data_IF_938745510468
#
_entry.id   IF_938745510468
#
_cell.length_a   1.000
_cell.length_b   1.000
_cell.length_c   1.000
_cell.angle_alpha   90.00
_cell.angle_beta   90.00
_cell.angle_gamma   90.00
#
_symmetry.space_group_name_H-M   'P 1'
#
loop_
_entity.id
_entity.type
_entity.pdbx_description
1 polymer ?
#
# COMPACT_ATOMS: atom_id res chain seq x y z
N UNK A 1 34.47 39.77 23.12
CA UNK A 1 34.37 39.27 25.09
C UNK A 1 33.90 37.72 24.66
N UNK A 2 34.33 37.10 25.44
CA UNK A 2 33.54 35.38 25.53
C UNK A 2 33.00 35.55 26.15
N UNK A 3 31.53 34.76 25.91
CA UNK A 3 30.31 34.56 26.68
C UNK A 3 30.27 33.98 28.05
N UNK A 4 29.16 34.42 28.85
CA UNK A 4 29.57 34.53 30.46
C UNK A 4 29.29 32.86 30.90
N UNK A 5 30.12 32.60 31.91
CA UNK A 5 29.95 31.06 32.70
C UNK A 5 28.29 30.92 32.82
N UNK A 6 28.44 29.20 32.39
CA UNK A 6 27.39 28.50 32.86
C UNK A 6 27.23 28.71 33.94
N UNK A 7 26.08 28.43 34.91
CA UNK A 7 25.43 28.58 36.09
C UNK A 7 25.62 26.93 36.30
N UNK A 8 25.76 26.70 37.59
CA UNK A 8 26.13 25.13 37.67
C UNK A 8 24.21 24.74 38.04
N UNK A 9 24.34 23.22 37.65
CA UNK A 9 22.72 22.83 37.11
C UNK A 9 22.75 22.13 38.80
N UNK A 10 21.40 22.13 39.30
CA UNK A 10 20.90 21.60 40.87
C UNK A 10 20.43 20.28 41.02
N UNK A 11 21.52 19.92 42.16
CA UNK A 11 21.04 18.65 42.88
C UNK A 11 20.06 18.25 43.57
N UNK A 12 19.78 17.21 43.05
CA UNK A 12 18.63 16.63 43.81
C UNK A 12 18.58 16.49 45.52
N UNK A 13 17.50 16.39 45.74
CA UNK A 13 17.48 16.49 47.64
C UNK A 13 18.13 14.53 47.43
N UNK A 14 18.76 14.62 48.40
CA UNK A 14 18.81 13.46 49.69
C UNK A 14 17.55 13.04 50.07
N UNK A 15 16.67 12.26 50.03
CA UNK A 15 15.73 11.48 50.97
C UNK A 15 15.94 10.82 51.99
N UNK A 16 16.00 11.60 53.01
CA UNK A 16 16.60 10.93 54.60
C UNK A 16 15.09 10.20 54.69
N UNK A 17 15.45 9.03 55.33
CA UNK A 17 14.55 7.48 55.93
C UNK A 17 13.70 8.47 57.40
N UNK A 18 12.91 8.32 57.45
CA UNK A 18 12.15 8.33 58.71
C UNK A 18 12.71 7.49 60.08
N UNK A 19 12.76 7.88 61.27
CA UNK A 19 13.52 7.30 62.12
C UNK A 19 11.92 6.97 62.95
N UNK A 20 12.26 5.76 63.82
CA UNK A 20 11.02 5.07 64.24
C UNK A 20 11.39 6.30 65.61
N UNK A 21 9.64 6.19 65.69
CA UNK A 21 8.65 6.71 67.06
C UNK A 21 8.81 5.32 67.90
N UNK A 22 9.29 5.42 69.28
CA UNK A 22 8.88 4.11 70.05
C UNK A 22 7.77 5.16 71.20
N UNK A 23 6.74 4.38 70.74
CA UNK A 23 4.99 4.49 71.87
C UNK A 23 5.10 3.76 72.65
N UNK A 24 5.18 3.63 74.52
CA UNK A 24 4.77 2.87 75.02
C UNK A 24 3.54 3.05 75.47
N UNK A 25 2.25 1.97 75.57
CA UNK A 25 2.01 1.66 76.95
C UNK A 25 0.96 0.32 76.96
N UNK A 26 1.32 -0.41 78.20
CA UNK A 26 0.67 -1.74 78.14
C UNK A 26 -1.04 -1.49 78.36
N UNK A 27 -2.25 -2.54 78.26
CA UNK A 27 -2.65 -3.44 78.96
C UNK A 27 -3.52 -4.31 78.54
N UNK A 28 -3.62 -5.68 79.33
CA UNK A 28 -4.51 -6.51 80.04
C UNK A 28 -4.21 -7.70 78.73
N UNK A 29 -4.47 -8.76 79.88
CA UNK A 29 -4.54 -10.34 79.79
C UNK A 29 -5.99 -10.04 78.73
N UNK A 30 -5.57 -11.31 78.10
CA UNK A 30 -6.76 -11.69 77.08
C UNK A 30 -6.75 -12.76 75.82
N UNK A 31 -6.66 -14.15 76.79
CA UNK A 31 -6.21 -15.33 75.17
C UNK A 31 -8.07 -16.01 74.72
N UNK A 32 -7.39 -14.64 73.50
CA UNK A 32 -8.59 -15.46 72.50
C UNK A 32 -8.03 -16.84 71.35
N UNK A 33 -8.92 -17.54 70.86
CA UNK A 33 -7.98 -18.83 70.26
C UNK A 33 -7.83 -18.35 69.06
N UNK A 34 -6.92 -18.51 68.21
CA UNK A 34 -6.48 -18.65 66.91
C UNK A 34 -7.47 -19.34 66.34
N UNK A 35 -8.81 -18.69 64.96
CA UNK A 35 -9.44 -19.43 64.10
C UNK A 35 -9.00 -19.84 62.94
N UNK A 36 -9.21 -21.51 63.09
CA UNK A 36 -8.56 -22.72 62.18
C UNK A 36 -8.77 -21.70 60.67
N UNK A 37 -7.82 -22.47 60.11
CA UNK A 37 -8.11 -22.25 58.19
C UNK A 37 -9.41 -23.05 57.81
N UNK A 38 -10.68 -22.47 58.01
CA UNK A 38 -11.82 -22.21 57.35
C UNK A 38 -12.10 -21.07 56.27
N UNK A 39 -12.52 -22.16 55.12
CA UNK A 39 -12.61 -21.68 53.75
C UNK A 39 -13.23 -19.79 54.07
N UNK A 40 -12.74 -19.02 53.42
CA UNK A 40 -12.85 -17.28 53.00
C UNK A 40 -13.59 -17.41 51.70
N UNK A 41 -15.02 -18.17 52.17
CA UNK A 41 -16.15 -17.47 50.76
C UNK A 41 -16.11 -16.13 50.37
N UNK A 42 -14.96 -15.96 49.68
CA UNK A 42 -15.10 -14.67 48.98
C UNK A 42 -16.12 -14.59 48.23
N UNK A 43 -16.53 -13.87 48.16
CA UNK A 43 -18.02 -13.11 47.80
C UNK A 43 -17.97 -12.60 45.87
N UNK A 44 -18.96 -13.36 45.68
CA UNK A 44 -18.59 -13.27 43.84
C UNK A 44 -18.23 -11.55 43.94
N UNK A 45 -18.78 -10.58 44.28
CA UNK A 45 -18.45 -9.08 44.50
C UNK A 45 -17.12 -8.47 44.28
N UNK A 46 -16.57 -9.01 45.49
CA UNK A 46 -15.08 -9.29 45.92
C UNK A 46 -13.85 -9.40 44.81
N UNK A 47 -14.12 -11.09 44.00
CA UNK A 47 -13.68 -11.52 43.05
C UNK A 47 -13.09 -10.29 41.92
N UNK A 48 -14.57 -10.25 41.67
CA UNK A 48 -14.55 -9.26 40.57
C UNK A 48 -14.15 -7.91 40.57
N UNK A 49 -14.33 -7.51 41.80
CA UNK A 49 -13.64 -6.13 41.93
C UNK A 49 -11.64 -6.07 42.19
N UNK A 50 -11.35 -7.47 43.18
CA UNK A 50 -9.94 -7.45 42.69
C UNK A 50 -9.72 -8.14 41.45
N UNK A 51 -10.06 -8.55 40.11
CA UNK A 51 -9.68 -8.69 38.83
C UNK A 51 -9.64 -7.31 38.49
N UNK A 52 -10.64 -6.56 38.78
CA UNK A 52 -10.59 -5.32 37.94
C UNK A 52 -9.66 -4.27 38.67
N UNK A 53 -9.48 -4.78 39.58
CA UNK A 53 -8.36 -3.67 39.92
C UNK A 53 -6.60 -4.02 39.54
N UNK A 54 -7.09 -5.54 39.83
CA UNK A 54 -5.90 -6.74 39.08
C UNK A 54 -5.76 -5.98 37.58
N UNK A 55 -6.25 -5.67 36.63
CA UNK A 55 -6.00 -5.47 35.07
C UNK A 55 -5.90 -3.90 35.51
N UNK A 56 -6.78 -2.83 35.99
CA UNK A 56 -6.07 -1.55 36.07
C UNK A 56 -4.52 -1.30 36.44
N UNK A 57 -3.94 -2.06 37.39
CA UNK A 57 -2.82 -2.43 37.77
C UNK A 57 -1.57 -2.65 36.40
N UNK A 58 -2.51 -3.88 35.98
CA UNK A 58 -1.53 -4.48 34.46
C UNK A 58 -1.51 -3.39 33.56
N UNK A 59 -2.48 -2.91 33.41
CA UNK A 59 -3.02 -1.24 32.40
C UNK A 59 -2.06 -0.42 32.57
N UNK A 60 -1.29 -0.32 33.87
CA UNK A 60 -0.52 0.96 34.32
C UNK A 60 0.74 0.41 33.93
N UNK A 61 0.91 -0.49 34.35
CA UNK A 61 2.16 -1.81 34.52
C UNK A 61 3.00 -1.23 32.94
N UNK A 62 1.70 -1.72 31.96
CA UNK A 62 2.26 -1.71 30.73
C UNK A 62 2.47 -0.25 30.25
N UNK A 63 1.27 0.86 30.10
CA UNK A 63 1.85 1.55 30.29
C UNK A 63 3.02 2.58 30.40
N UNK A 64 3.52 2.59 31.62
CA UNK A 64 4.55 2.35 32.39
C UNK A 64 6.05 1.95 31.57
N UNK A 65 5.76 0.90 30.82
CA UNK A 65 6.51 -0.16 30.35
C UNK A 65 6.93 0.70 28.72
N UNK A 66 5.52 1.10 28.16
CA UNK A 66 5.30 1.07 27.17
C UNK A 66 6.05 3.28 26.81
N UNK A 67 5.61 3.70 27.93
CA UNK A 67 6.52 4.98 27.83
C UNK A 67 8.18 4.63 28.10
N UNK A 68 8.62 4.15 28.97
CA UNK A 68 10.17 3.14 28.98
C UNK A 68 10.63 3.04 27.75
N UNK A 69 9.86 2.59 27.17
CA UNK A 69 10.32 1.54 25.61
C UNK A 69 11.28 2.70 25.05
N UNK A 70 12.78 2.41 24.07
CA UNK A 70 13.27 3.46 23.50
C UNK A 70 12.38 2.77 22.19
N UNK A 71 11.67 3.92 21.51
CA UNK A 71 11.22 4.28 20.36
C UNK A 71 12.02 5.49 19.62
N UNK A 72 12.69 5.37 18.46
CA UNK A 72 13.03 6.42 16.99
C UNK A 72 12.05 7.82 17.39
N UNK A 73 12.48 8.93 17.53
CA UNK A 73 11.82 10.29 17.65
C UNK A 73 11.97 10.75 16.21
N UNK A 74 12.04 10.47 15.07
CA UNK A 74 12.17 10.74 13.90
C UNK A 74 10.52 10.06 13.02
N UNK A 75 9.44 10.51 12.78
CA UNK A 75 8.58 10.03 11.87
C UNK A 75 9.03 9.65 11.18
N UNK A 76 10.04 9.55 9.86
CA UNK A 76 10.24 8.50 9.03
C UNK A 76 10.41 7.11 9.84
N UNK A 77 11.33 7.24 10.63
CA UNK A 77 11.48 5.64 11.41
C UNK A 77 10.81 5.29 11.62
N UNK A 78 9.77 6.07 12.71
CA UNK A 78 8.71 5.45 13.23
C UNK A 78 7.67 4.87 12.15
N UNK A 79 7.26 5.02 11.25
CA UNK A 79 6.55 4.79 9.53
C UNK A 79 7.09 3.64 8.94
N UNK A 80 8.37 3.80 9.00
CA UNK A 80 9.00 2.64 8.46
C UNK A 80 9.31 1.34 9.56
N UNK A 81 9.58 1.27 10.51
CA UNK A 81 9.03 0.59 11.71
C UNK A 81 7.57 -0.21 11.82
N UNK A 82 6.63 0.99 11.54
CA UNK A 82 5.29 0.17 11.55
C UNK A 82 4.99 -0.32 10.21
N UNK A 83 5.39 -0.51 9.57
CA UNK A 83 5.20 -0.80 7.82
C UNK A 83 6.38 -2.82 8.28
N UNK A 84 7.56 -2.07 8.53
CA UNK A 84 8.51 -3.75 9.29
C UNK A 84 7.21 -3.99 10.07
N UNK A 85 6.02 -3.62 10.68
CA UNK A 85 5.27 -4.88 11.51
C UNK A 85 4.42 -4.94 11.15
N UNK A 86 4.14 -4.81 9.79
CA UNK A 86 3.28 -4.86 9.17
C UNK A 86 1.79 -4.20 9.41
N UNK A 87 1.75 -3.29 10.70
CA UNK A 87 0.43 -2.46 11.07
C UNK A 87 0.41 -1.20 10.32
N UNK A 88 -0.67 -0.67 9.83
CA UNK A 88 -0.85 0.20 9.52
C UNK A 88 0.16 1.99 9.75
N UNK A 89 0.26 2.29 8.52
CA UNK A 89 1.52 2.91 8.57
C UNK A 89 0.92 4.66 9.53
N UNK A 90 -0.32 5.13 8.82
CA UNK A 90 -1.22 6.07 9.40
C UNK A 90 -2.42 6.14 9.64
N UNK A 91 -3.01 5.99 10.74
CA UNK A 91 -4.95 6.13 10.88
C UNK A 91 -5.42 7.72 10.67
N UNK A 92 -6.43 7.62 10.15
CA UNK A 92 -6.98 8.93 10.19
C UNK A 92 -7.37 9.67 11.16
N UNK A 93 -6.62 10.69 10.94
CA UNK A 93 -6.44 12.13 12.18
C UNK A 93 -5.11 11.38 13.41
N UNK A 94 -4.47 10.94 12.89
CA UNK A 94 -3.22 10.33 13.93
C UNK A 94 -1.69 11.58 13.54
N UNK A 95 -1.72 11.78 14.40
CA UNK A 95 -0.54 12.74 14.70
C UNK A 95 0.97 12.17 14.56
N UNK A 96 2.77 12.76 14.68
CA UNK A 96 3.49 11.92 14.82
C UNK A 96 3.83 11.13 16.27
N UNK A 97 3.01 12.45 16.86
CA UNK A 97 3.45 11.61 18.71
C UNK A 97 2.29 10.72 18.65
N UNK A 98 0.91 10.47 18.49
CA UNK A 98 0.42 9.57 18.78
C UNK A 98 0.93 8.12 17.74
N UNK A 99 1.02 8.68 16.91
CA UNK A 99 1.68 7.45 15.92
C UNK A 99 3.08 6.94 16.26
N UNK A 100 3.81 7.66 17.40
CA UNK A 100 4.99 6.88 18.23
C UNK A 100 4.22 6.43 19.25
N UNK A 101 3.30 6.96 20.42
CA UNK A 101 2.53 5.91 21.09
C UNK A 101 1.80 4.96 21.10
N UNK A 102 1.32 4.82 19.64
CA UNK A 102 1.02 3.52 18.91
C UNK A 102 1.92 2.30 18.89
N UNK A 103 3.15 2.84 18.33
CA UNK A 103 4.76 2.23 17.89
C UNK A 103 5.14 1.38 19.73
N UNK A 104 5.25 2.54 20.35
CA UNK A 104 5.47 2.02 21.56
C UNK A 104 4.40 0.96 22.48
N UNK A 105 3.37 1.45 22.12
CA UNK A 105 2.11 0.30 22.68
C UNK A 105 2.32 -1.23 22.02
N UNK A 106 2.30 -1.02 20.52
CA UNK A 106 2.72 -2.56 19.63
C UNK A 106 3.66 -2.95 20.26
N UNK A 107 4.95 -2.61 20.73
CA UNK A 107 5.91 -2.72 20.72
C UNK A 107 6.03 -3.43 22.24
N UNK A 108 5.62 -3.01 23.09
CA UNK A 108 5.36 -3.91 24.54
C UNK A 108 4.62 -5.12 24.32
N UNK A 109 3.68 -5.10 23.75
CA UNK A 109 2.71 -6.04 23.20
C UNK A 109 2.97 -7.15 22.36
N UNK A 110 4.24 -6.65 21.21
CA UNK A 110 4.56 -8.09 21.06
C UNK A 110 6.18 -8.65 21.91
N UNK A 111 6.58 -7.71 22.70
CA UNK A 111 7.20 -7.93 23.96
C UNK A 111 7.07 -8.93 25.16
N UNK A 112 5.56 -8.46 25.38
CA UNK A 112 4.80 -9.46 26.28
C UNK A 112 4.65 -11.37 25.63
N UNK A 113 4.53 -10.93 24.22
CA UNK A 113 3.76 -12.18 24.00
C UNK A 113 5.07 -13.21 23.26
N UNK A 114 6.20 -12.84 23.17
CA UNK A 114 7.57 -13.26 22.80
C UNK A 114 7.87 -13.15 21.23
N UNK A 115 7.07 -12.57 21.02
CA UNK A 115 6.86 -12.75 19.07
C UNK A 115 7.71 -11.29 18.64
N UNK A 116 8.19 -9.99 19.29
CA UNK A 116 9.14 -9.52 19.22
C UNK A 116 10.20 -9.59 18.24
N UNK A 117 11.32 -10.51 18.91
CA UNK A 117 12.74 -10.53 18.62
C UNK A 117 12.38 -12.06 17.38
N UNK A 118 11.23 -12.84 16.91
CA UNK A 118 10.74 -13.38 16.02
C UNK A 118 10.82 -12.31 14.95
N UNK A 119 9.98 -11.83 15.04
CA UNK A 119 9.27 -10.54 13.98
C UNK A 119 10.83 -9.73 13.66
N UNK A 120 11.44 -9.20 14.31
CA UNK A 120 12.37 -8.72 13.73
C UNK A 120 13.81 -9.03 13.33
N UNK A 121 14.20 -10.36 13.92
CA UNK A 121 15.18 -11.33 13.56
C UNK A 121 14.69 -11.73 12.52
N UNK A 122 13.29 -11.94 11.47
CA UNK A 122 12.70 -12.52 10.23
C UNK A 122 12.90 -11.64 9.38
N UNK A 123 13.11 -9.99 9.89
CA UNK A 123 12.45 -9.05 9.54
C UNK A 123 14.16 -8.47 9.09
N UNK A 124 15.31 -8.71 9.95
CA UNK A 124 16.31 -8.49 9.40
C UNK A 124 17.39 -9.72 8.66
N UNK A 125 16.37 -11.14 8.59
CA UNK A 125 17.07 -12.00 7.40
C UNK A 125 16.64 -11.95 6.47
N UNK A 126 15.27 -11.16 6.25
CA UNK A 126 14.87 -10.84 5.14
C UNK A 126 15.39 -9.15 4.37
N UNK A 127 15.93 -8.45 5.43
CA UNK A 127 16.51 -7.51 5.06
C UNK A 127 17.51 -8.19 4.80
N UNK A 128 18.39 -8.42 5.05
CA UNK A 128 20.06 -9.36 4.79
C UNK A 128 19.91 -9.90 3.87
N UNK A 129 18.80 -10.79 3.35
CA UNK A 129 18.56 -11.48 1.93
C UNK A 129 18.21 -10.36 1.08
N UNK A 130 17.78 -9.32 0.90
CA UNK A 130 17.50 -8.21 0.24
C UNK A 130 18.81 -7.79 0.01
N UNK A 131 19.62 -7.19 1.11
CA UNK A 131 20.83 -6.68 0.69
C UNK A 131 22.04 -7.46 0.22
N UNK A 132 21.88 -8.45 0.45
CA UNK A 132 22.69 -9.83 -0.28
C UNK A 132 22.24 -9.64 -1.58
N UNK A 133 21.14 -9.89 -2.01
CA UNK A 133 21.31 -9.71 -3.79
C UNK A 133 21.20 -8.59 -3.77
N UNK A 134 21.13 -7.09 -3.02
CA UNK A 134 21.43 -5.94 -3.41
C UNK A 134 22.96 -5.79 -3.35
N UNK A 135 23.58 -5.91 -2.96
CA UNK A 135 25.26 -5.60 -2.62
C UNK A 135 25.62 -6.50 -4.02
N UNK A 136 25.05 -7.57 -4.68
CA UNK A 136 25.11 -8.06 -5.93
C UNK A 136 25.18 -7.43 -7.04
N UNK A 137 24.13 -6.09 -6.94
CA UNK A 137 23.55 -5.25 -7.76
C UNK A 137 24.21 -3.63 -7.85
N UNK A 138 24.95 -3.66 -7.55
CA UNK A 138 25.95 -2.60 -8.72
C UNK A 138 26.30 -3.44 -10.09
N UNK A 139 25.62 -4.12 -10.70
CA UNK A 139 26.01 -4.99 -11.65
C UNK A 139 24.36 -4.54 -12.27
N UNK A 140 24.32 -4.02 -13.50
CA UNK A 140 23.47 -3.08 -14.23
C UNK A 140 21.84 -4.10 -14.07
N UNK A 141 20.80 -3.76 -13.25
CA UNK A 141 19.25 -3.65 -13.26
C UNK A 141 19.02 -4.68 -13.86
N UNK A 142 18.13 -6.22 -14.09
CA UNK A 142 18.57 -7.06 -14.38
C UNK A 142 18.01 -6.86 -16.32
N UNK A 143 18.95 -6.87 -17.03
CA UNK A 143 19.05 -6.33 -18.56
C UNK A 143 18.36 -7.38 -18.89
N UNK A 144 16.92 -7.01 -18.85
CA UNK A 144 15.41 -7.86 -19.64
C UNK A 144 15.61 -8.62 -20.82
N UNK A 145 16.42 -9.21 -21.38
CA UNK A 145 16.98 -9.72 -22.44
C UNK A 145 15.57 -10.07 -23.04
N UNK A 146 15.49 -10.00 -24.23
CA UNK A 146 14.18 -10.18 -24.83
C UNK A 146 14.48 -12.19 -24.99
N UNK A 147 13.62 -12.70 -24.27
CA UNK A 147 14.05 -14.33 -24.62
C UNK A 147 13.08 -14.42 -25.35
N UNK A 148 13.25 -15.31 -26.54
CA UNK A 148 12.48 -15.69 -27.49
C UNK A 148 11.93 -17.42 -26.95
N UNK A 149 10.54 -17.51 -27.23
CA UNK A 149 10.25 -18.95 -27.51
C UNK A 149 9.51 -18.95 -28.79
N UNK A 150 10.10 -20.90 -28.85
CA UNK A 150 9.35 -21.04 -30.36
C UNK A 150 7.72 -21.17 -30.26
N UNK A 151 7.22 -20.82 -31.24
CA UNK A 151 5.65 -20.43 -31.70
C UNK A 151 5.60 -22.28 -31.34
N UNK A 152 3.97 -22.05 -31.96
CA UNK A 152 3.01 -23.01 -32.57
C UNK A 152 3.63 -22.93 -34.28
N UNK A 153 3.48 -24.39 -34.75
CA UNK A 153 2.69 -24.61 -36.17
C UNK A 153 2.41 -23.79 -36.70
N UNK A 154 0.86 -23.16 -36.43
CA UNK A 154 0.24 -22.55 -36.80
C UNK A 154 0.35 -21.28 -37.03
N UNK A 155 1.17 -20.34 -35.70
CA UNK A 155 1.90 -19.14 -36.15
C UNK A 155 2.52 -19.06 -36.78
N UNK A 156 3.61 -20.45 -36.92
CA UNK A 156 4.27 -19.71 -38.05
C UNK A 156 3.67 -20.12 -39.11
N UNK A 157 3.18 -20.89 -40.03
CA UNK A 157 2.18 -21.02 -40.91
C UNK A 157 1.43 -19.32 -41.23
N UNK A 158 1.00 -18.78 -39.97
CA UNK A 158 0.38 -17.84 -40.49
C UNK A 158 1.27 -16.43 -40.84
N UNK A 159 2.66 -16.22 -39.48
CA UNK A 159 3.76 -15.28 -40.64
C UNK A 159 3.95 -15.49 -41.38
N UNK A 160 4.27 -16.74 -42.23
CA UNK A 160 4.66 -16.79 -43.64
C UNK A 160 3.60 -16.16 -44.45
N UNK A 161 2.48 -16.62 -44.13
CA UNK A 161 1.22 -15.91 -45.06
C UNK A 161 1.30 -14.31 -45.25
N UNK A 162 1.19 -14.02 -43.69
CA UNK A 162 1.11 -12.43 -43.38
C UNK A 162 2.72 -11.58 -44.11
N UNK A 163 4.06 -12.79 -44.27
CA UNK A 163 4.96 -12.14 -44.63
C UNK A 163 4.45 -12.09 -46.33
N UNK A 164 3.73 -13.05 -46.95
CA UNK A 164 3.99 -13.24 -48.70
C UNK A 164 3.09 -11.80 -49.09
N UNK A 165 1.72 -12.16 -48.33
CA UNK A 165 0.93 -10.85 -48.08
C UNK A 165 1.35 -9.26 -48.10
N UNK A 166 2.35 -8.90 -46.83
CA UNK A 166 2.95 -7.66 -46.61
C UNK A 166 3.73 -7.33 -47.28
N UNK A 167 4.92 -7.69 -48.44
CA UNK A 167 5.89 -8.16 -48.34
C UNK A 167 5.92 -7.74 -50.54
N UNK A 168 4.46 -8.23 -50.66
CA UNK A 168 4.15 -7.90 -52.06
C UNK A 168 3.48 -6.42 -52.66
N UNK A 169 2.68 -6.46 -50.90
CA UNK A 169 1.85 -4.89 -50.70
C UNK A 169 2.77 -3.73 -50.96
N UNK A 170 3.95 -4.11 -50.11
CA UNK A 170 4.86 -2.70 -49.84
C UNK A 170 5.60 -2.65 -50.46
N UNK A 171 6.33 -3.67 -51.79
CA UNK A 171 6.91 -3.38 -52.82
C UNK A 171 6.18 -2.73 -53.90
N UNK A 172 4.52 -2.84 -54.31
CA UNK A 172 3.79 -2.33 -54.78
C UNK A 172 3.52 -0.92 -53.80
N UNK A 173 3.35 -0.71 -52.93
CA UNK A 173 3.49 0.82 -52.12
C UNK A 173 4.90 1.51 -52.68
N UNK A 174 5.85 1.09 -52.65
CA UNK A 174 7.31 1.59 -52.72
C UNK A 174 7.75 2.25 -53.72
N UNK A 175 7.06 1.26 -54.93
CA UNK A 175 7.06 1.58 -56.48
C UNK A 175 6.06 2.70 -56.93
N UNK A 176 5.05 2.74 -56.10
CA UNK A 176 3.99 3.97 -56.35
C UNK A 176 5.17 5.33 -55.73
N UNK A 177 5.17 5.08 -54.79
CA UNK A 177 5.81 6.18 -54.31
C UNK A 177 6.76 6.53 -54.74
N UNK A 178 8.06 5.64 -55.58
CA UNK A 178 8.91 5.68 -56.08
C UNK A 178 8.62 6.25 -57.29
N UNK A 179 7.59 6.41 -58.41
CA UNK A 179 6.79 6.91 -59.64
C UNK A 179 6.59 8.29 -59.41
N UNK A 180 5.74 8.29 -58.05
CA UNK A 180 5.41 9.89 -57.63
C UNK A 180 6.70 10.73 -57.75
N UNK A 181 7.31 10.26 -56.56
CA UNK A 181 8.42 11.69 -56.64
C UNK A 181 9.48 11.15 -57.88
N UNK A 182 9.84 10.71 -58.65
CA UNK A 182 10.78 10.54 -59.85
C UNK A 182 9.77 11.75 -61.33
N UNK A 183 8.52 11.60 -61.15
CA UNK A 183 7.39 12.13 -61.95
C UNK A 183 7.55 13.58 -62.11
N UNK A 184 8.04 14.64 -63.04
CA UNK A 184 8.30 16.06 -63.11
C UNK A 184 7.29 16.48 -62.87
N UNK A 185 5.71 15.73 -63.29
CA UNK A 185 4.62 16.59 -63.85
C UNK A 185 3.44 16.68 -62.31
N UNK A 186 4.36 16.01 -61.02
CA UNK A 186 3.51 15.60 -60.05
C UNK A 186 4.47 16.78 -59.04
N UNK A 187 3.52 17.25 -58.06
CA UNK A 187 4.24 18.48 -57.41
C UNK A 187 3.09 18.13 -55.52
N UNK A 188 3.81 16.65 -54.71
CA UNK A 188 3.56 16.91 -53.70
C UNK A 188 3.28 18.01 -53.18
N UNK A 189 3.71 19.28 -53.08
CA UNK A 189 3.09 19.88 -51.76
C UNK A 189 1.84 20.44 -52.72
N UNK A 190 2.05 20.73 -53.44
CA UNK A 190 0.67 21.47 -53.87
C UNK A 190 -0.66 20.59 -53.81
N UNK A 191 -0.05 19.38 -53.95
CA UNK A 191 -1.28 18.54 -53.66
C UNK A 191 -2.06 18.43 -52.03
N UNK A 192 -0.88 18.78 -51.44
CA UNK A 192 -0.64 18.86 -49.75
C UNK A 192 -1.68 20.27 -48.99
N UNK A 193 -1.16 20.99 -50.26
CA UNK A 193 -2.11 22.16 -50.00
C UNK A 193 -3.01 22.13 -50.27
N UNK A 194 -3.77 21.70 -51.33
CA UNK A 194 -5.21 21.37 -51.87
C UNK A 194 -5.71 20.50 -50.92
N UNK A 195 -5.34 19.33 -50.25
CA UNK A 195 -5.84 18.50 -49.24
C UNK A 195 -6.50 19.53 -47.95
N UNK A 196 -5.58 20.46 -47.57
CA UNK A 196 -5.51 21.57 -46.61
C UNK A 196 -6.42 22.21 -46.68
N UNK A 197 -6.70 22.93 -48.01
CA UNK A 197 -7.65 23.78 -48.30
C UNK A 197 -8.99 22.72 -47.93
N UNK A 198 -9.01 21.76 -48.81
CA UNK A 198 -10.47 21.24 -49.21
C UNK A 198 -10.78 20.96 -47.32
N UNK A 199 -9.89 20.32 -46.51
CA UNK A 199 -10.20 19.92 -45.12
C UNK A 199 -10.56 21.20 -44.47
N UNK A 200 -9.90 22.62 -44.96
CA UNK A 200 -10.58 23.32 -44.12
C UNK A 200 -12.11 23.90 -44.39
N UNK A 201 -12.64 23.02 -45.29
CA UNK A 201 -13.88 23.50 -45.76
C UNK A 201 -15.01 22.43 -45.12
N UNK A 202 -14.68 21.65 -44.64
CA UNK A 202 -15.03 20.94 -43.87
C UNK A 202 -16.22 21.29 -42.46
N UNK A 203 -17.37 20.95 -42.67
CA UNK A 203 -18.74 21.70 -41.85
C UNK A 203 -19.49 20.17 -41.44
N UNK A 204 -19.53 20.36 -40.09
CA UNK A 204 -20.57 19.35 -39.93
C UNK A 204 -21.85 18.92 -40.66
N UNK A 205 -22.24 18.16 -41.79
CA UNK A 205 -23.21 18.09 -42.50
C UNK A 205 -24.49 17.25 -41.52
N UNK A 206 -24.38 16.35 -40.86
CA UNK A 206 -25.36 15.68 -39.72
C UNK A 206 -24.95 15.12 -38.55
N UNK A 207 -25.78 15.14 -37.17
CA UNK A 207 -25.45 14.57 -36.31
C UNK A 207 -26.45 13.34 -35.93
N UNK A 208 -26.06 12.36 -35.27
CA UNK A 208 -27.32 11.42 -35.26
C UNK A 208 -27.12 10.97 -33.78
N UNK A 209 -27.98 10.97 -33.04
CA UNK A 209 -27.65 10.08 -31.82
C UNK A 209 -27.56 8.52 -31.86
N UNK A 210 -26.32 7.83 -31.32
CA UNK A 210 -25.77 6.53 -31.58
C UNK A 210 -26.67 5.89 -30.39
N UNK A 211 -26.27 6.39 -29.02
CA UNK A 211 -27.02 5.77 -27.75
C UNK A 211 -27.03 6.60 -26.51
N UNK A 212 -27.43 6.19 -25.57
CA UNK A 212 -27.67 6.87 -24.21
C UNK A 212 -26.27 7.09 -23.44
N UNK A 213 -25.56 6.03 -23.71
CA UNK A 213 -23.89 5.78 -23.54
C UNK A 213 -23.17 6.93 -24.46
N UNK A 214 -21.70 7.28 -23.95
CA UNK A 214 -20.72 8.12 -25.06
C UNK A 214 -20.25 6.57 -25.56
N UNK A 215 -20.04 7.18 -27.20
CA UNK A 215 -19.58 5.86 -28.03
C UNK A 215 -17.70 6.14 -28.15
N UNK A 216 -17.75 5.50 -27.95
CA UNK A 216 -16.06 4.28 -27.96
C UNK A 216 -15.29 4.88 -28.87
N UNK A 217 -15.78 4.98 -30.07
CA UNK A 217 -15.11 4.82 -31.37
C UNK A 217 -16.58 4.40 -32.64
N UNK A 218 -16.11 4.70 -34.25
CA UNK A 218 -16.72 4.58 -34.92
C UNK A 218 -15.44 4.08 -36.30
N UNK A 219 -16.18 2.97 -37.12
CA UNK A 219 -15.59 2.78 -38.59
C UNK A 219 -16.55 2.85 -39.51
N UNK A 220 -15.96 3.14 -40.81
CA UNK A 220 -16.06 2.92 -42.00
C UNK A 220 -16.73 1.54 -42.61
N UNK A 221 -17.23 0.74 -43.14
CA UNK A 221 -17.52 -0.29 -44.22
C UNK A 221 -16.30 0.02 -45.38
N UNK A 222 -15.88 -0.68 -45.95
CA UNK A 222 -14.97 -0.68 -46.90
C UNK A 222 -15.08 0.43 -47.99
N UNK A 223 -16.54 -0.18 -48.68
CA UNK A 223 -17.31 0.41 -49.50
C UNK A 223 -17.91 2.01 -48.93
N UNK A 224 -17.76 2.24 -47.90
CA UNK A 224 -18.05 3.57 -47.19
C UNK A 224 -19.74 3.66 -47.30
N UNK A 225 -20.56 2.81 -47.13
CA UNK A 225 -21.92 2.81 -47.14
C UNK A 225 -22.31 2.73 -45.68
N UNK A 226 -21.76 2.18 -45.11
CA UNK A 226 -21.99 1.85 -43.56
C UNK A 226 -21.06 2.10 -42.92
N UNK A 227 -21.93 2.82 -41.34
CA UNK A 227 -20.91 3.25 -40.63
C UNK A 227 -21.07 2.55 -39.05
N UNK A 228 -20.30 1.64 -38.75
CA UNK A 228 -20.57 0.97 -37.35
C UNK A 228 -20.08 1.60 -36.62
N UNK A 229 -20.52 1.85 -35.04
CA UNK A 229 -19.93 2.33 -33.67
C UNK A 229 -19.82 1.40 -33.18
N UNK A 230 -19.31 1.67 -31.98
CA UNK A 230 -19.32 0.85 -30.56
C UNK A 230 -19.00 1.97 -29.39
N UNK A 231 -19.40 1.54 -28.17
CA UNK A 231 -19.75 2.04 -26.79
C UNK A 231 -19.13 1.08 -25.67
N UNK A 232 -18.62 1.31 -24.39
CA UNK A 232 -17.98 0.94 -23.31
C UNK A 232 -19.06 0.25 -22.56
N UNK A 233 -19.01 -1.08 -22.61
CA UNK A 233 -20.12 -1.88 -21.56
C UNK A 233 -19.62 -1.79 -20.39
N UNK A 234 -19.69 -1.08 -19.24
CA UNK A 234 -19.48 -1.52 -17.90
C UNK A 234 -20.65 -2.10 -17.17
N UNK A 235 -20.67 -3.16 -18.12
CA UNK A 235 -21.56 -4.43 -16.70
C UNK A 235 -20.78 -3.97 -15.41
N UNK A 236 -21.33 -3.60 -14.09
CA UNK A 236 -21.28 -4.25 -13.17
C UNK A 236 -21.73 -5.77 -12.96
N UNK A 237 -21.20 -6.77 -12.85
CA UNK A 237 -21.14 -7.98 -12.65
C UNK A 237 -22.15 -8.06 -11.36
N UNK A 238 -23.23 -7.78 -11.05
CA UNK A 238 -24.22 -8.52 -10.23
C UNK A 238 -24.94 -9.91 -11.10
N UNK A 239 -24.68 -10.51 -10.44
CA UNK A 239 -25.05 -12.43 -11.06
C UNK A 239 -26.25 -12.10 -10.74
N UNK A 240 -27.25 -11.36 -11.63
CA UNK A 240 -28.56 -11.69 -12.18
C UNK A 240 -28.86 -12.65 -13.38
N UNK A 241 -29.94 -13.61 -12.73
CA UNK A 241 -30.19 -14.94 -13.37
C UNK A 241 -30.55 -14.22 -14.39
N UNK A 242 -30.23 -15.09 -15.92
CA UNK A 242 -31.07 -15.30 -16.83
C UNK A 242 -32.16 -16.04 -16.54
N UNK A 243 -33.69 -15.37 -17.18
CA UNK A 243 -34.42 -15.88 -17.17
C UNK A 243 -35.29 -15.25 -18.72
N UNK A 244 -35.58 -16.27 -19.74
CA UNK A 244 -35.72 -16.23 -20.38
C UNK A 244 -37.03 -16.91 -20.96
N UNK A 245 -37.62 -15.35 -21.14
CA UNK A 245 -39.37 -15.25 -22.09
C UNK A 245 -38.99 -15.40 -23.14
N UNK A 246 -39.56 -16.25 -24.24
CA UNK A 246 -40.14 -16.70 -25.73
C UNK A 246 -41.48 -16.52 -25.76
N UNK A 247 -41.77 -15.41 -26.47
CA UNK A 247 -43.31 -14.81 -26.64
C UNK A 247 -43.10 -15.36 -28.45
N UNK A 248 -43.89 -16.25 -28.60
CA UNK A 248 -44.15 -16.85 -30.10
C UNK A 248 -44.93 -16.07 -30.97
#
# INVERSE_FOLDING_TARGET
GPPPPIAPIPVPPILRAPGASVGSDSDGEGSIPRPSADDYEISEESRLARERQEKLVQELLMKRRAYAMAVPTNDSAVRARLRRLGEPVTLFGEREMERRDRLRSIMVRLESEGQLERLLKAHEDEQAAVTTAGAAAEDEGPQQYPFYTEGSKELFEARVEIAKFSVARAKARLERARRKRDDPDEDEEAEAEFVVNQAGGLVLECSEIGDDRPLSGCSFSHDGTMLATRYHLIFYIEPFRFSWVSEG
#
